data_IF_311718039053
#
_entry.id   IF_311718039053
#
_cell.length_a   1.000
_cell.length_b   1.000
_cell.length_c   1.000
_cell.angle_alpha   90.00
_cell.angle_beta   90.00
_cell.angle_gamma   90.00
#
_symmetry.space_group_name_H-M   'P 1'
#
loop_
_entity.id
_entity.type
_entity.pdbx_description
1 polymer ?
#
# COMPACT_ATOMS: atom_id res chain seq x y z
N UNK A 1 13.62 -5.64 5.64
CA UNK A 1 12.95 -4.83 4.54
C UNK A 1 13.08 -5.64 3.22
N UNK A 2 12.26 -6.15 2.76
CA UNK A 2 12.65 -6.66 1.56
C UNK A 2 12.06 -5.19 0.11
N UNK A 3 13.24 -5.01 -0.57
CA UNK A 3 12.69 -3.74 -1.23
C UNK A 3 12.33 -2.15 -0.97
N UNK A 4 13.03 -2.32 0.45
CA UNK A 4 12.73 -0.93 1.34
C UNK A 4 11.32 -0.80 2.21
N UNK A 5 10.28 -2.07 2.00
CA UNK A 5 9.26 -1.86 2.30
C UNK A 5 9.26 -3.42 3.99
N UNK A 6 8.38 -3.14 4.63
CA UNK A 6 7.86 -4.26 5.45
C UNK A 6 6.67 -4.86 5.56
N UNK A 7 5.96 -5.69 5.16
CA UNK A 7 4.55 -6.27 5.66
C UNK A 7 4.13 -5.14 6.69
N UNK A 8 3.37 -4.43 6.81
CA UNK A 8 2.84 -4.27 8.12
C UNK A 8 1.28 -4.55 8.55
N UNK A 9 0.61 -4.73 7.33
CA UNK A 9 -0.61 -5.76 8.03
C UNK A 9 -1.08 -6.35 6.76
N UNK A 10 -1.71 -8.00 6.74
CA UNK A 10 -2.18 -8.81 6.02
C UNK A 10 -3.88 -8.70 5.85
N UNK A 11 -4.48 -9.43 4.97
CA UNK A 11 -5.98 -9.07 5.31
C UNK A 11 -6.49 -7.48 5.65
N UNK A 12 -5.79 -6.36 5.22
CA UNK A 12 -6.26 -5.32 5.48
C UNK A 12 -7.10 -4.42 4.46
N UNK A 13 -8.38 -3.96 4.96
CA UNK A 13 -9.17 -2.99 4.91
C UNK A 13 -8.47 -1.51 4.03
N UNK A 14 -8.54 -1.26 2.83
CA UNK A 14 -7.55 -0.44 2.73
C UNK A 14 -7.86 0.73 2.73
N UNK A 15 -9.29 0.82 2.89
CA UNK A 15 -9.82 2.64 3.20
C UNK A 15 -10.05 2.28 4.51
N UNK A 16 -9.25 2.09 5.80
CA UNK A 16 -9.36 1.95 6.95
C UNK A 16 -7.86 2.72 7.42
N UNK A 17 -6.77 2.36 5.91
CA UNK A 17 -5.24 2.95 6.48
C UNK A 17 -5.22 4.42 6.65
N UNK A 18 -6.02 5.34 6.09
CA UNK A 18 -5.98 6.48 6.22
C UNK A 18 -5.92 6.94 4.48
N UNK A 19 -6.13 8.50 4.04
CA UNK A 19 -5.94 9.43 3.21
C UNK A 19 -4.73 8.30 2.08
N UNK A 20 -5.25 7.19 1.59
CA UNK A 20 -4.28 6.90 0.69
C UNK A 20 -4.52 7.55 -1.28
N UNK A 21 -3.37 7.95 -2.27
CA UNK A 21 -3.69 7.83 -3.43
C UNK A 21 -4.01 6.76 -3.80
N UNK A 22 -4.55 7.14 -5.36
CA UNK A 22 -4.60 6.18 -6.55
C UNK A 22 -3.43 6.33 -6.94
N UNK A 23 -2.42 4.94 -6.90
CA UNK A 23 -1.16 4.98 -7.26
C UNK A 23 -1.16 4.27 -8.87
N UNK A 24 -2.02 3.32 -9.24
CA UNK A 24 -2.57 2.25 -10.53
C UNK A 24 -3.07 1.02 -10.13
N UNK A 25 -3.14 0.43 -11.20
CA UNK A 25 -2.75 -1.22 -11.20
C UNK A 25 -1.75 -1.73 -11.69
N UNK A 26 -1.41 -2.98 -10.85
CA UNK A 26 -0.43 -3.74 -11.21
C UNK A 26 -0.36 -5.11 -10.88
N UNK A 27 -0.08 -6.18 -11.21
CA UNK A 27 -0.01 -7.29 -11.34
C UNK A 27 0.99 -8.02 -10.32
N UNK A 28 1.99 -7.27 -9.98
CA UNK A 28 3.16 -7.43 -9.05
C UNK A 28 3.13 -6.07 -7.82
N UNK A 29 3.54 -6.86 -7.04
CA UNK A 29 3.52 -5.67 -5.77
C UNK A 29 4.78 -5.28 -5.50
N UNK A 30 5.75 -5.58 -6.37
CA UNK A 30 7.21 -4.82 -6.55
C UNK A 30 6.44 -3.61 -7.25
N UNK A 31 5.73 -3.71 -8.05
CA UNK A 31 5.71 -2.03 -8.86
C UNK A 31 4.64 -1.10 -7.89
N UNK A 32 4.04 -1.74 -7.53
CA UNK A 32 3.60 -0.64 -6.06
C UNK A 32 4.54 -0.36 -5.24
N UNK A 33 5.60 -1.32 -4.87
CA UNK A 33 6.91 -0.38 -4.40
C UNK A 33 7.99 0.56 -4.66
N UNK A 34 7.95 0.03 -6.03
CA UNK A 34 8.44 0.77 -6.90
C UNK A 34 8.06 2.42 -7.09
N UNK A 35 6.76 2.67 -7.16
CA UNK A 35 5.63 3.73 -7.95
C UNK A 35 6.49 4.21 -6.39
N UNK A 36 6.33 3.90 -5.04
CA UNK A 36 6.30 4.51 -3.81
C UNK A 36 7.33 5.14 -3.61
N UNK A 37 8.47 4.18 -4.05
CA UNK A 37 9.91 4.43 -3.78
C UNK A 37 10.39 5.54 -5.12
N UNK A 38 10.11 5.89 -5.85
CA UNK A 38 10.05 6.81 -6.82
C UNK A 38 9.66 8.45 -6.31
N UNK A 39 8.80 8.65 -4.75
CA UNK A 39 8.64 9.45 -4.13
C UNK A 39 7.17 10.27 -5.16
N UNK A 40 6.07 9.38 -5.17
CA UNK A 40 4.96 10.08 -5.66
C UNK A 40 4.12 10.91 -5.85
N UNK A 41 4.84 12.29 -5.96
CA UNK A 41 4.25 13.64 -5.56
C UNK A 41 5.53 14.40 -5.28
N UNK A 42 4.48 15.43 -4.33
CA UNK A 42 5.52 16.31 -3.43
C UNK A 42 5.98 15.56 -1.57
N UNK A 43 5.54 14.65 -1.70
CA UNK A 43 5.93 14.13 -0.27
C UNK A 43 6.39 12.78 -0.15
N UNK A 44 7.38 12.41 0.84
CA UNK A 44 7.22 10.93 0.72
C UNK A 44 6.99 9.80 0.72
N UNK A 45 7.04 9.00 0.15
CA UNK A 45 5.56 7.85 0.15
C UNK A 45 6.33 6.54 1.76
N UNK A 46 5.02 6.72 2.66
CA UNK A 46 5.06 6.30 3.72
C UNK A 46 5.15 4.73 3.88
N UNK A 47 4.33 4.33 2.54
CA UNK A 47 4.05 2.95 2.47
C UNK A 47 2.77 2.77 1.26
N UNK A 48 2.02 1.61 1.24
CA UNK A 48 1.35 0.85 0.45
C UNK A 48 0.40 0.18 0.42
N UNK A 49 -0.86 0.17 -0.04
CA UNK A 49 -1.37 -1.11 0.14
C UNK A 49 -1.67 -1.51 -1.47
N UNK A 50 -1.68 -3.10 -1.47
CA UNK A 50 -2.02 -3.73 -2.83
C UNK A 50 -3.01 -4.45 -2.45
N UNK A 51 -3.85 -4.25 -3.62
CA UNK A 51 -5.34 -5.01 -3.70
C UNK A 51 -5.16 -6.15 -4.48
N UNK A 52 -5.11 -7.36 -4.78
CA UNK A 52 -4.80 -8.29 -5.40
C UNK A 52 -6.08 -8.73 -6.37
N UNK A 53 -7.01 -8.97 -5.46
CA UNK A 53 -8.13 -9.21 -6.26
C UNK A 53 -8.98 -7.71 -6.91
N UNK A 54 -8.64 -7.29 -6.84
CA UNK A 54 -9.07 -5.87 -7.53
C UNK A 54 -8.04 -5.30 -8.38
N UNK A 55 -7.75 -6.30 -9.19
CA UNK A 55 -6.85 -6.18 -10.71
C UNK A 55 -5.35 -5.70 -10.27
N UNK A 56 -5.05 -5.65 -9.21
CA UNK A 56 -3.96 -5.82 -8.51
C UNK A 56 -3.55 -3.67 -7.89
N UNK A 57 -4.89 -3.12 -7.40
CA UNK A 57 -4.85 -1.90 -7.44
C UNK A 57 -3.75 -1.14 -6.33
N UNK A 58 -3.02 -0.71 -6.36
CA UNK A 58 -2.34 0.23 -5.49
C UNK A 58 -2.56 1.38 -4.88
N UNK A 59 -2.44 1.80 -3.57
CA UNK A 59 -2.68 2.91 -2.96
C UNK A 59 -1.66 3.44 -2.09
N UNK A 60 -1.26 4.58 -2.41
CA UNK A 60 0.44 5.06 -1.56
C UNK A 60 -0.20 6.09 -0.67
N UNK A 61 0.64 5.66 0.67
CA UNK A 61 0.57 6.60 1.59
C UNK A 61 1.31 7.37 1.94
N UNK A 62 1.32 8.61 1.82
CA UNK A 62 2.23 9.88 1.75
C UNK A 62 2.10 11.26 3.43
N UNK A 63 0.82 10.82 4.09
CA UNK A 63 0.53 11.61 5.47
C UNK A 63 0.66 10.88 6.27
N UNK A 64 -0.15 9.72 6.54
CA UNK A 64 0.14 8.76 7.49
C UNK A 64 -0.70 7.09 7.12
N UNK A 65 -0.28 6.18 7.61
CA UNK A 65 -0.75 5.30 7.78
C UNK A 65 -1.21 4.68 9.72
N UNK A 66 -2.58 4.74 9.57
CA UNK A 66 -3.64 4.82 10.35
C UNK A 66 -3.32 3.31 10.92
N UNK A 67 -4.37 3.04 11.77
CA UNK A 67 -5.25 1.44 12.63
C UNK A 67 -5.92 1.16 11.12
N UNK A 68 -5.22 0.42 10.89
CA UNK A 68 -5.62 -0.62 9.60
C UNK A 68 -6.84 -1.80 10.74
N UNK A 69 -7.71 -2.05 9.85
CA UNK A 69 -8.84 -2.50 10.01
C UNK A 69 -8.20 -4.11 9.66
N UNK A 70 -8.63 -5.36 9.68
CA UNK A 70 -8.58 -6.62 9.16
C UNK A 70 -9.75 -7.33 8.82
N UNK A 71 -10.09 -7.31 7.68
CA UNK A 71 -11.15 -8.10 7.00
C UNK A 71 -10.94 -9.55 6.39
N UNK A 72 -11.74 -11.15 7.12
CA UNK A 72 -11.29 -12.38 6.66
C UNK A 72 -11.28 -12.57 4.80
N UNK A 73 -12.22 -11.65 4.35
CA UNK A 73 -12.24 -11.25 2.94
C UNK A 73 -12.02 -10.85 2.16
N UNK A 74 -11.10 -9.90 3.03
CA UNK A 74 -10.16 -9.14 2.26
C UNK A 74 -8.69 -9.71 1.66
N UNK A 75 -7.89 -9.48 0.60
CA UNK A 75 -6.96 -10.08 0.13
C UNK A 75 -5.45 -9.06 0.04
N UNK A 76 -5.90 -7.91 0.71
CA UNK A 76 -5.42 -6.73 0.21
C UNK A 76 -4.35 -6.54 1.25
N UNK A 77 -3.19 -6.37 1.22
CA UNK A 77 -1.98 -6.37 2.07
C UNK A 77 -1.76 -4.56 1.94
N UNK A 78 -0.64 -4.18 3.39
CA UNK A 78 -0.37 -2.61 3.66
C UNK A 78 1.31 -3.08 3.93
N UNK A 79 1.69 -2.51 2.77
CA UNK A 79 3.61 -2.07 3.60
C UNK A 79 3.42 -0.72 3.52
N UNK A 80 4.48 -1.03 4.89
CA UNK A 80 5.21 -0.10 4.95
C UNK A 80 6.81 0.35 4.69
N UNK A 81 7.09 1.75 4.63
CA UNK A 81 8.32 1.92 4.36
C UNK A 81 9.04 1.58 5.48
N UNK A 82 10.42 1.07 5.73
CA UNK A 82 11.45 1.06 6.71
C UNK A 82 12.51 2.58 5.87
#
# INVERSE_FOLDING_TARGET
>A
CVDGYRLHQANAVVSSAGPGKFGGFFTYITSCAELCGRDYGLSKCLGFAYEPTNRGKCTLYQRSIGAIKTDSGSTATVYKRC
#
